data_IF_819015153519
#
_entry.id   IF_819015153519
#
_cell.length_a   1.000
_cell.length_b   1.000
_cell.length_c   1.000
_cell.angle_alpha   90.00
_cell.angle_beta   90.00
_cell.angle_gamma   90.00
#
_symmetry.space_group_name_H-M   'P 1'
#
loop_
_entity.id
_entity.type
_entity.pdbx_description
1 polymer ?
#
# COMPACT_ATOMS: atom_id res chain seq x y z
N UNK A 1 -2.62 1.62 -39.12
CA UNK A 1 -3.79 0.77 -38.79
C UNK A 1 -4.48 0.84 -37.50
N UNK A 2 -5.55 0.66 -37.34
CA UNK A 2 -6.40 0.37 -35.75
C UNK A 2 -5.67 -0.05 -34.58
N UNK A 3 -4.80 -1.32 -35.20
CA UNK A 3 -4.16 -2.55 -34.86
C UNK A 3 -2.93 -1.69 -33.75
N UNK A 4 -2.07 -0.81 -34.63
CA UNK A 4 -0.59 0.07 -34.61
C UNK A 4 -1.07 1.09 -33.24
N UNK A 5 -2.34 1.54 -33.13
CA UNK A 5 -3.03 2.62 -32.31
C UNK A 5 -3.07 2.24 -31.05
N UNK A 6 -3.72 1.18 -31.13
CA UNK A 6 -4.53 0.45 -30.09
C UNK A 6 -2.90 -0.09 -29.07
N UNK A 7 -2.04 -0.31 -29.96
CA UNK A 7 -0.83 -0.90 -29.17
C UNK A 7 -0.01 -0.07 -28.67
N UNK A 8 -0.14 1.49 -29.24
CA UNK A 8 0.90 2.36 -29.08
C UNK A 8 -0.09 3.25 -27.88
N UNK A 9 -1.16 3.13 -27.30
CA UNK A 9 -1.99 3.30 -26.43
C UNK A 9 -1.45 2.90 -25.64
N UNK A 10 -1.75 1.28 -25.52
CA UNK A 10 -1.02 0.46 -24.40
C UNK A 10 0.04 0.67 -23.66
N UNK A 11 1.13 0.85 -24.91
CA UNK A 11 2.25 1.34 -24.26
C UNK A 11 2.70 2.28 -23.97
N UNK A 12 1.79 3.57 -23.86
CA UNK A 12 1.35 4.50 -22.99
C UNK A 12 0.40 4.18 -21.66
N UNK A 13 0.10 3.10 -21.59
CA UNK A 13 -0.77 2.84 -20.46
C UNK A 13 -0.01 2.07 -19.50
N UNK A 14 1.26 1.44 -19.60
CA UNK A 14 2.21 1.06 -18.45
C UNK A 14 1.53 1.33 -17.34
N UNK A 15 1.85 1.24 -16.21
CA UNK A 15 1.36 1.22 -14.87
C UNK A 15 3.01 1.32 -14.74
N UNK A 16 3.77 2.49 -14.37
CA UNK A 16 4.98 2.59 -13.48
C UNK A 16 4.64 2.38 -12.48
N UNK A 17 5.32 1.96 -11.47
CA UNK A 17 5.20 1.92 -10.07
C UNK A 17 6.50 1.70 -9.03
N UNK A 18 6.30 2.30 -8.12
CA UNK A 18 7.01 1.87 -7.18
C UNK A 18 6.73 0.88 -5.74
N UNK A 19 7.67 0.22 -5.85
CA UNK A 19 7.38 -0.36 -4.36
C UNK A 19 7.83 -0.33 -3.08
N UNK A 20 7.32 -0.02 -2.27
CA UNK A 20 8.04 0.12 -0.95
C UNK A 20 8.10 -1.14 0.27
N UNK A 21 8.60 -1.75 0.69
CA UNK A 21 9.44 -2.64 1.32
C UNK A 21 9.69 -1.94 2.73
N UNK A 22 8.85 -2.81 3.74
CA UNK A 22 8.91 -2.02 4.96
C UNK A 22 9.16 -3.54 6.04
N UNK A 23 10.23 -3.64 7.10
CA UNK A 23 10.18 -5.02 7.27
C UNK A 23 9.54 -4.96 8.96
N UNK A 24 8.42 -5.15 9.22
CA UNK A 24 7.91 -4.67 10.46
C UNK A 24 7.58 -5.78 11.24
N UNK A 25 7.64 -7.21 11.24
CA UNK A 25 7.96 -8.51 11.76
C UNK A 25 8.84 -8.76 12.85
N UNK A 26 10.27 -7.77 12.84
CA UNK A 26 10.90 -7.49 13.68
C UNK A 26 10.47 -6.99 15.40
N UNK A 27 9.33 -6.29 14.76
CA UNK A 27 8.65 -5.40 16.21
C UNK A 27 7.93 -6.48 17.24
N UNK A 28 7.38 -7.67 16.17
CA UNK A 28 7.22 -9.09 16.86
C UNK A 28 7.79 -9.84 17.43
N UNK A 29 9.34 -9.26 17.86
CA UNK A 29 10.45 -9.09 18.83
C UNK A 29 10.07 -9.27 20.15
N UNK A 30 9.41 -8.39 20.78
CA UNK A 30 9.49 -8.25 22.02
C UNK A 30 7.87 -8.98 22.71
N UNK A 31 7.87 -9.36 23.72
CA UNK A 31 7.16 -9.89 24.98
C UNK A 31 6.03 -9.69 24.56
N UNK A 32 5.43 -10.19 23.33
CA UNK A 32 3.54 -9.61 23.15
C UNK A 32 3.49 -8.97 21.81
N UNK A 33 2.25 -8.93 21.88
CA UNK A 33 2.12 -7.73 20.89
C UNK A 33 2.39 -6.44 20.89
N UNK A 34 2.33 -5.48 19.51
CA UNK A 34 3.37 -4.44 19.20
C UNK A 34 2.29 -3.00 20.16
N UNK A 35 1.21 -3.24 20.22
CA UNK A 35 0.29 -2.92 21.19
C UNK A 35 -0.43 -2.06 20.46
N UNK A 36 0.05 -0.90 20.21
CA UNK A 36 -0.83 0.72 19.25
C UNK A 36 -0.15 0.50 17.80
N UNK A 37 -0.73 -0.49 16.85
CA UNK A 37 0.09 0.37 15.63
C UNK A 37 -0.69 1.22 14.63
N UNK A 38 -0.28 2.27 14.38
CA UNK A 38 -0.39 2.96 13.10
C UNK A 38 -0.27 2.96 11.74
N UNK A 39 -0.65 2.91 10.53
CA UNK A 39 -0.41 2.75 9.40
C UNK A 39 -1.40 4.06 8.71
N UNK A 40 -0.42 4.88 8.07
CA UNK A 40 -1.04 6.15 7.31
C UNK A 40 -0.51 5.94 5.71
N UNK A 41 -1.24 5.75 4.74
CA UNK A 41 -0.37 5.46 3.61
C UNK A 41 -1.32 6.71 2.60
N UNK A 42 -0.44 7.41 1.98
CA UNK A 42 -0.73 8.84 1.45
C UNK A 42 -0.39 8.85 -0.18
N UNK A 43 -0.62 8.88 -0.57
CA UNK A 43 -0.81 8.43 -2.39
C UNK A 43 -0.76 10.13 -3.08
N UNK A 44 0.48 10.31 -4.47
CA UNK A 44 0.67 11.93 -4.60
C UNK A 44 -0.57 12.24 -4.91
N UNK A 45 -1.67 11.94 -5.58
CA UNK A 45 -3.06 12.38 -6.26
C UNK A 45 -4.23 11.74 -6.04
N UNK A 46 -5.67 11.98 -6.34
CA UNK A 46 -6.51 11.25 -6.39
C UNK A 46 -6.98 10.23 -7.37
N UNK A 47 -5.97 10.40 -8.37
CA UNK A 47 -6.07 9.27 -9.27
C UNK A 47 -4.81 8.37 -9.37
N UNK A 48 -3.87 8.43 -8.53
CA UNK A 48 -2.69 7.34 -8.33
C UNK A 48 -3.02 6.52 -7.56
N UNK A 49 -3.05 5.08 -8.12
CA UNK A 49 -3.11 4.08 -7.57
C UNK A 49 -2.44 4.07 -5.95
N UNK A 50 -2.84 2.72 -5.30
CA UNK A 50 -1.69 2.06 -4.22
C UNK A 50 -2.26 0.74 -3.89
N UNK A 51 -1.70 -0.16 -3.90
CA UNK A 51 -1.92 -1.36 -3.42
C UNK A 51 -1.13 -1.99 -2.64
N UNK A 52 -1.59 -2.87 -1.08
CA UNK A 52 -1.12 -3.40 -0.41
C UNK A 52 -1.89 -4.27 0.67
N UNK A 53 -1.56 -5.53 1.08
CA UNK A 53 -2.07 -6.38 1.86
C UNK A 53 -2.31 -5.82 3.86
N UNK A 54 -3.59 -4.69 3.72
CA UNK A 54 -3.64 -4.45 5.16
C UNK A 54 -4.75 -4.54 5.74
N UNK A 55 -5.35 -5.81 5.85
CA UNK A 55 -6.65 -5.88 6.49
C UNK A 55 -7.07 -5.13 7.58
N UNK A 56 -8.28 -4.15 7.08
CA UNK A 56 -9.08 -3.17 8.09
C UNK A 56 -9.10 -1.93 7.37
N UNK A 57 -8.10 -1.43 6.89
CA UNK A 57 -7.42 -0.36 6.17
C UNK A 57 -8.99 0.13 5.96
N UNK A 58 -8.90 1.93 5.98
CA UNK A 58 -10.08 2.68 5.26
C UNK A 58 -9.45 3.67 5.04
N UNK A 59 -10.00 4.02 3.91
CA UNK A 59 -10.25 5.62 3.30
C UNK A 59 -10.46 6.80 4.49
N UNK A 60 -9.58 7.45 4.64
CA UNK A 60 -9.13 9.05 5.58
C UNK A 60 -9.80 10.32 4.62
N UNK A 61 -9.36 10.40 3.70
CA UNK A 61 -9.09 11.56 2.18
C UNK A 61 -8.99 10.97 1.07
N UNK A 62 -9.32 11.96 0.46
CA UNK A 62 -9.07 11.59 -1.16
C UNK A 62 -7.80 10.88 -1.90
N UNK A 63 -6.58 11.15 -0.82
CA UNK A 63 -5.54 10.46 -1.08
C UNK A 63 -4.72 9.09 0.05
N UNK A 64 -5.26 9.64 1.50
CA UNK A 64 -4.86 9.03 2.28
C UNK A 64 -5.39 8.05 2.81
N UNK A 65 -5.08 6.42 3.19
CA UNK A 65 -5.65 5.47 3.84
C UNK A 65 -4.60 5.27 5.61
N UNK A 66 -5.74 5.19 6.20
CA UNK A 66 -5.64 4.28 7.87
C UNK A 66 -5.93 3.12 7.99
N UNK A 67 -4.97 2.58 9.05
CA UNK A 67 -5.36 1.71 9.56
C UNK A 67 -4.57 1.88 10.90
N UNK A 68 -5.44 1.37 12.17
CA UNK A 68 -5.06 1.34 13.42
C UNK A 68 -5.92 0.32 14.06
N UNK A 69 -4.84 -0.02 14.62
CA UNK A 69 -5.33 -1.62 15.70
C UNK A 69 -4.64 -1.60 16.70
N UNK A 70 -5.07 -1.82 18.18
CA UNK A 70 -4.77 -2.34 19.15
C UNK A 70 -4.02 -3.64 19.95
N UNK A 71 -3.09 -3.99 20.08
CA UNK A 71 -2.84 -5.44 20.32
C UNK A 71 -2.16 -5.95 19.45
N UNK A 72 -2.14 -5.49 18.09
CA UNK A 72 -1.62 -5.52 16.77
C UNK A 72 0.00 -6.53 17.12
N UNK A 73 -0.23 -8.00 16.59
CA UNK A 73 0.56 -8.82 16.01
C UNK A 73 0.86 -8.60 14.56
N UNK A 74 2.31 -8.55 14.32
CA UNK A 74 2.82 -7.88 12.46
C UNK A 74 2.57 -9.71 12.06
N UNK A 75 1.30 -10.46 11.55
CA UNK A 75 1.75 -11.09 10.42
C UNK A 75 2.47 -11.07 9.59
N UNK A 76 3.02 -10.27 8.88
CA UNK A 76 3.78 -10.39 7.85
C UNK A 76 4.55 -8.64 7.50
N UNK A 77 5.24 -8.89 6.82
CA UNK A 77 6.00 -6.98 6.32
C UNK A 77 5.17 -6.48 5.49
N UNK A 78 5.49 -5.04 5.74
CA UNK A 78 4.62 -4.58 4.64
C UNK A 78 5.44 -3.90 3.08
N UNK A 79 4.29 -4.58 2.30
CA UNK A 79 4.91 -4.10 1.04
C UNK A 79 3.89 -3.45 0.14
N UNK A 80 4.17 -2.23 0.04
CA UNK A 80 3.35 -1.23 -0.94
C UNK A 80 3.74 -0.86 -2.68
N UNK A 81 2.74 -1.00 -2.88
CA UNK A 81 3.09 -0.64 -4.35
C UNK A 81 2.45 0.50 -4.58
N UNK A 82 2.95 1.81 -4.91
CA UNK A 82 2.50 3.12 -5.67
C UNK A 82 2.44 3.39 -7.16
#
# INVERSE_FOLDING_TARGET
>A
SAAQAALKQASQDILAGTELKYVLTTAGNWLGPIQKFRLTVEKPSDKALVSLCAKGIKRAGPTTFTLAEDDYVPAGDLNVLF
#
